data_IF_656322262483
#
_entry.id   IF_656322262483
#
_cell.length_a   1.000
_cell.length_b   1.000
_cell.length_c   1.000
_cell.angle_alpha   90.00
_cell.angle_beta   90.00
_cell.angle_gamma   90.00
#
_symmetry.space_group_name_H-M   'P 1'
#
loop_
_entity.id
_entity.type
_entity.pdbx_description
1 polymer ?
#
# COMPACT_ATOMS: atom_id res chain seq x y z
N UNK A 1 -4.14 -4.82 14.14
CA UNK A 1 -4.20 -3.74 13.95
C UNK A 1 -3.69 -3.44 15.19
N UNK A 2 -2.51 -2.65 15.52
CA UNK A 2 -1.89 -2.59 16.83
C UNK A 2 -2.78 -1.04 16.91
N UNK A 3 -3.13 -0.63 17.79
CA UNK A 3 -3.78 0.39 18.32
C UNK A 3 -3.64 1.03 19.69
N UNK A 4 -2.24 0.97 19.86
CA UNK A 4 -1.13 1.01 20.99
C UNK A 4 -0.70 2.66 20.24
N UNK A 5 -1.83 3.47 20.49
CA UNK A 5 -1.76 5.03 20.66
C UNK A 5 -1.16 5.72 19.17
N UNK A 6 -2.18 5.26 17.83
CA UNK A 6 -2.04 6.30 17.02
C UNK A 6 -2.86 7.18 17.59
N UNK A 7 -2.61 8.79 17.20
CA UNK A 7 -2.96 9.87 17.63
C UNK A 7 -4.14 9.50 15.92
N UNK A 8 -5.25 10.48 15.98
CA UNK A 8 -6.07 11.39 14.86
C UNK A 8 -4.76 11.33 13.23
N UNK A 9 -3.94 12.36 14.13
CA UNK A 9 -2.41 13.01 13.19
C UNK A 9 -1.64 11.64 12.01
N UNK A 10 -1.31 10.97 13.18
CA UNK A 10 -0.79 9.37 12.72
C UNK A 10 -1.66 8.84 11.40
N UNK A 11 -3.01 8.82 11.93
CA UNK A 11 -4.30 7.75 11.08
C UNK A 11 -4.22 8.96 9.90
N UNK A 12 -4.38 9.93 9.53
CA UNK A 12 -4.73 10.59 8.40
C UNK A 12 -2.81 11.05 8.17
N UNK A 13 -1.99 10.95 8.31
CA UNK A 13 -0.70 10.73 7.31
C UNK A 13 -0.52 9.13 6.90
N UNK A 14 -0.77 8.72 7.49
CA UNK A 14 -1.00 7.41 6.76
C UNK A 14 -1.76 7.22 5.64
N UNK A 15 -2.92 7.53 5.78
CA UNK A 15 -3.79 7.75 4.81
C UNK A 15 -3.44 8.61 4.03
N UNK A 16 -2.53 9.53 3.92
CA UNK A 16 -2.10 10.58 2.63
C UNK A 16 -1.02 9.97 1.91
N UNK A 17 -0.05 9.32 2.73
CA UNK A 17 1.14 7.81 2.40
C UNK A 17 0.58 7.20 1.17
N UNK A 18 -0.45 6.53 1.63
CA UNK A 18 -1.30 5.37 0.72
C UNK A 18 -2.21 6.34 -0.56
N UNK A 19 -2.31 7.22 -0.66
CA UNK A 19 -3.50 8.13 -1.38
C UNK A 19 -2.22 8.25 -2.52
N UNK A 20 -0.99 8.74 -1.75
CA UNK A 20 0.01 8.90 -2.48
C UNK A 20 0.70 8.15 -3.44
N UNK A 21 0.98 7.06 -2.61
CA UNK A 21 1.84 5.48 -3.21
C UNK A 21 0.14 5.06 -4.76
N UNK A 22 -1.08 5.54 -4.10
CA UNK A 22 -1.74 4.87 -5.05
C UNK A 22 -2.46 5.81 -6.98
N UNK A 23 -1.98 6.93 -6.08
CA UNK A 23 -2.03 8.08 -7.11
C UNK A 23 -0.66 8.22 -7.77
N UNK A 24 0.25 7.98 -7.60
CA UNK A 24 1.24 7.33 -8.54
C UNK A 24 1.29 6.19 -9.30
N UNK A 25 0.76 5.48 -8.63
CA UNK A 25 0.86 4.02 -9.06
C UNK A 25 -0.50 3.87 -10.34
N UNK A 26 -1.50 4.61 -10.37
CA UNK A 26 -2.64 4.61 -10.88
C UNK A 26 -2.21 5.70 -12.37
N UNK A 27 -1.63 6.98 -12.09
CA UNK A 27 -1.08 8.08 -13.40
C UNK A 27 0.07 8.00 -13.47
N UNK A 28 0.78 7.10 -13.02
CA UNK A 28 2.81 7.45 -12.98
C UNK A 28 3.39 5.69 -13.36
N UNK A 29 2.07 4.93 -13.46
CA UNK A 29 2.89 3.29 -13.87
C UNK A 29 3.05 2.98 -12.60
N UNK A 30 3.40 1.44 -12.80
CA UNK A 30 3.80 0.53 -11.96
C UNK A 30 5.12 1.40 -11.11
N UNK A 31 5.46 1.30 -9.84
CA UNK A 31 6.50 1.71 -8.58
C UNK A 31 7.57 0.50 -8.77
N UNK A 32 8.97 1.39 -8.37
CA UNK A 32 9.77 0.35 -8.52
C UNK A 32 9.91 -0.20 -7.35
N UNK A 33 9.25 0.38 -6.28
CA UNK A 33 8.80 -0.07 -4.85
C UNK A 33 7.58 -0.16 -4.27
N UNK A 34 7.17 -1.04 -3.43
CA UNK A 34 5.71 -1.14 -2.88
C UNK A 34 6.32 -0.48 -1.47
N UNK A 35 5.28 -0.18 -0.76
CA UNK A 35 4.59 0.30 0.43
C UNK A 35 4.07 -0.92 1.10
N UNK A 36 4.50 -2.14 1.34
CA UNK A 36 3.70 -3.39 1.92
C UNK A 36 2.80 -3.07 3.05
N UNK A 37 3.09 -2.14 4.34
CA UNK A 37 2.46 -1.79 4.78
C UNK A 37 1.40 -0.93 4.68
N UNK A 38 1.45 -0.03 3.45
CA UNK A 38 0.13 0.49 2.93
C UNK A 38 -0.99 0.14 2.56
N UNK A 39 -0.95 -1.44 1.80
CA UNK A 39 -1.79 -2.07 1.49
C UNK A 39 -2.71 -2.35 2.25
N UNK A 40 -4.03 -2.81 2.03
CA UNK A 40 -5.26 -3.22 2.77
C UNK A 40 -5.08 -4.35 2.76
N UNK A 41 -4.54 -4.67 1.85
CA UNK A 41 -4.08 -6.71 1.60
C UNK A 41 -3.05 -6.83 1.20
N UNK A 42 -1.99 -7.25 2.25
CA UNK A 42 -0.58 -7.30 1.13
C UNK A 42 -0.42 -9.00 1.21
N UNK A 43 -1.00 -9.93 1.36
CA UNK A 43 -1.33 -11.21 0.97
C UNK A 43 -1.94 -11.42 -0.14
N UNK A 44 -2.76 -10.55 -0.18
CA UNK A 44 -3.84 -10.61 -1.79
C UNK A 44 -3.19 -10.22 -2.76
N UNK A 45 -2.09 -8.90 -2.54
CA UNK A 45 -0.68 -8.48 -3.64
C UNK A 45 0.11 -9.64 -3.77
N UNK A 46 0.99 -10.21 -3.00
CA UNK A 46 1.83 -11.02 -3.35
C UNK A 46 0.79 -12.09 -3.69
N UNK A 47 -0.04 -12.35 -3.79
CA UNK A 47 -1.11 -13.54 -4.56
C UNK A 47 -0.73 -13.26 -6.07
N UNK A 48 -1.31 -12.12 -6.44
CA UNK A 48 -1.30 -11.29 -7.68
C UNK A 48 0.12 -11.32 -8.51
N UNK A 49 1.42 -10.98 -7.41
CA UNK A 49 2.30 -10.85 -8.00
C UNK A 49 2.63 -12.63 -8.63
N UNK A 50 2.12 -13.06 -7.57
CA UNK A 50 2.99 -14.65 -8.17
C UNK A 50 2.25 -15.27 -9.68
N UNK A 51 0.99 -14.34 -9.77
CA UNK A 51 -0.40 -14.84 -10.75
C UNK A 51 0.32 -14.39 -12.19
N UNK A 52 1.01 -12.71 -11.85
CA UNK A 52 1.75 -12.26 -12.80
C UNK A 52 3.02 -13.02 -13.37
N UNK A 53 4.09 -13.55 -12.39
CA UNK A 53 5.01 -14.35 -12.86
C UNK A 53 4.74 -15.77 -13.43
N UNK A 54 3.86 -16.61 -12.99
CA UNK A 54 3.67 -17.39 -13.69
C UNK A 54 2.78 -17.43 -15.11
N UNK A 55 2.67 -16.12 -15.99
CA UNK A 55 1.74 -15.89 -16.91
C UNK A 55 2.69 -15.66 -18.03
#
# INVERSE_FOLDING_TARGET
ILWESATIGFWFTELLERDSQFRSWVFGGRPDLFWMTGLFNPQGFLTAMRQEVGL
#
